data_IF_712005456697
#
_entry.id   IF_712005456697
#
_cell.length_a   1.000
_cell.length_b   1.000
_cell.length_c   1.000
_cell.angle_alpha   90.00
_cell.angle_beta   90.00
_cell.angle_gamma   90.00
#
_symmetry.space_group_name_H-M   'P 1'
#
loop_
_entity.id
_entity.type
_entity.pdbx_description
1 polymer ?
#
# COMPACT_ATOMS: atom_id res chain seq x y z
N UNK A 1 -5.91 16.28 -21.28
CA UNK A 1 -4.22 16.02 -21.33
C UNK A 1 -3.57 15.00 -21.40
N UNK A 2 -3.00 14.34 -21.79
CA UNK A 2 -2.18 13.34 -22.25
C UNK A 2 -1.05 13.44 -21.31
N UNK A 3 -0.24 11.98 -20.89
CA UNK A 3 0.63 12.53 -19.87
C UNK A 3 1.64 11.99 -20.89
N UNK A 4 3.08 13.11 -20.76
CA UNK A 4 3.81 13.09 -22.05
C UNK A 4 4.71 12.11 -21.92
N UNK A 5 5.81 11.26 -22.60
CA UNK A 5 6.98 10.55 -22.19
C UNK A 5 8.13 11.04 -21.49
N UNK A 6 8.35 11.10 -20.38
CA UNK A 6 9.59 11.35 -19.13
C UNK A 6 9.66 10.45 -17.77
N UNK A 7 11.08 10.88 -17.49
CA UNK A 7 10.41 10.53 -15.67
C UNK A 7 10.06 11.29 -14.58
N UNK A 8 9.09 10.92 -13.99
CA UNK A 8 8.66 11.51 -13.16
C UNK A 8 8.79 11.24 -11.45
N UNK A 9 9.10 12.42 -10.94
CA UNK A 9 9.43 11.65 -9.12
C UNK A 9 7.75 12.24 -8.68
N UNK A 10 7.35 11.18 -8.10
CA UNK A 10 6.26 11.28 -7.07
C UNK A 10 6.32 11.43 -5.22
N UNK A 11 5.86 11.84 -4.74
CA UNK A 11 5.85 11.71 -3.25
C UNK A 11 4.63 11.94 -2.49
N UNK A 12 3.93 12.08 -0.85
CA UNK A 12 3.34 12.75 -0.84
C UNK A 12 2.02 13.71 -0.98
N UNK A 13 2.88 14.58 -1.74
CA UNK A 13 2.35 16.18 -1.96
C UNK A 13 1.59 15.94 -3.37
N UNK A 14 1.90 14.35 -4.09
CA UNK A 14 1.38 14.10 -5.42
C UNK A 14 0.15 13.39 -5.42
N UNK A 15 -0.61 12.96 -3.96
CA UNK A 15 -1.93 11.97 -3.88
C UNK A 15 -1.46 11.33 -2.84
N UNK A 16 -2.17 10.10 -2.53
CA UNK A 16 -2.11 9.54 -1.29
C UNK A 16 -2.01 7.63 -1.54
N UNK A 17 -1.57 6.98 -0.93
CA UNK A 17 -1.05 5.98 -0.60
C UNK A 17 -1.70 5.37 0.32
N UNK A 18 -2.48 4.09 0.91
CA UNK A 18 -3.33 3.79 1.31
C UNK A 18 -3.32 2.30 1.79
N UNK A 19 -3.66 1.53 2.94
CA UNK A 19 -3.81 0.30 2.76
C UNK A 19 -4.99 0.23 3.85
N UNK A 20 -6.01 -0.90 3.48
CA UNK A 20 -7.34 -1.38 4.32
C UNK A 20 -7.14 -2.23 4.61
N UNK A 21 -7.07 -2.23 6.01
CA UNK A 21 -7.18 -3.80 6.79
C UNK A 21 -8.40 -4.40 6.39
N UNK A 22 -9.04 -5.67 6.86
CA UNK A 22 -10.35 -5.72 7.04
C UNK A 22 -10.51 -7.20 8.57
N UNK A 23 -11.01 -7.01 9.45
CA UNK A 23 -11.07 -7.83 10.07
C UNK A 23 -12.11 -9.82 9.52
N UNK A 24 -11.73 -10.38 10.74
CA UNK A 24 -12.09 -11.49 10.42
C UNK A 24 -12.35 -12.81 11.68
N UNK A 25 -13.07 -13.81 11.88
CA UNK A 25 -13.51 -14.35 13.12
C UNK A 25 -14.87 -13.78 13.42
N UNK A 26 -14.80 -14.82 14.93
CA UNK A 26 -16.07 -14.48 16.00
C UNK A 26 -16.15 -13.44 16.27
N UNK A 27 -15.10 -13.09 16.94
CA UNK A 27 -14.99 -11.74 17.62
C UNK A 27 -14.61 -10.68 16.68
N UNK A 28 -14.66 -10.25 15.55
CA UNK A 28 -14.86 -9.54 14.78
C UNK A 28 -15.81 -7.81 15.17
N UNK A 29 -16.67 -8.42 16.13
CA UNK A 29 -17.21 -6.95 16.07
C UNK A 29 -16.27 -6.01 17.14
N UNK A 30 -15.38 -6.67 17.69
CA UNK A 30 -14.84 -5.91 18.77
C UNK A 30 -13.28 -5.31 18.32
N UNK A 31 -13.46 -5.64 17.24
CA UNK A 31 -12.23 -4.80 16.59
C UNK A 31 -12.11 -4.10 15.09
N UNK A 32 -11.90 -3.35 14.68
CA UNK A 32 -11.87 -1.98 13.60
C UNK A 32 -10.98 -3.05 12.82
N UNK A 33 -11.78 -2.27 11.26
CA UNK A 33 -11.06 -2.30 9.84
C UNK A 33 -10.41 -0.78 9.70
N UNK A 34 -8.89 -0.90 9.27
CA UNK A 34 -8.31 0.19 9.53
C UNK A 34 -8.13 0.65 8.00
N UNK A 35 -7.57 2.21 8.03
CA UNK A 35 -7.64 2.78 7.30
C UNK A 35 -5.71 2.97 7.19
N UNK A 36 -4.97 2.72 6.83
CA UNK A 36 -3.52 3.05 7.10
C UNK A 36 -2.99 4.05 5.89
N UNK A 37 -2.62 5.27 6.30
CA UNK A 37 -1.52 5.67 5.14
C UNK A 37 -0.13 5.74 5.20
N UNK A 38 0.81 5.91 3.92
CA UNK A 38 1.75 5.81 3.95
C UNK A 38 2.18 7.34 3.69
N UNK A 39 2.85 7.75 4.75
CA UNK A 39 3.02 9.47 5.06
C UNK A 39 4.47 9.88 4.36
N UNK A 40 5.42 8.64 4.29
CA UNK A 40 6.70 8.85 3.73
C UNK A 40 7.27 7.96 2.56
N UNK A 41 6.98 8.09 1.31
CA UNK A 41 7.13 7.66 0.31
C UNK A 41 7.84 8.07 -0.97
N UNK A 42 8.41 7.30 -1.71
CA UNK A 42 9.06 8.18 -3.15
C UNK A 42 8.84 7.45 -4.19
N UNK A 43 8.22 7.60 -5.30
CA UNK A 43 7.95 6.94 -6.80
C UNK A 43 8.79 7.20 -8.12
N UNK A 44 9.32 6.56 -8.60
CA UNK A 44 10.13 7.02 -10.30
C UNK A 44 9.07 6.48 -10.87
N UNK A 45 8.37 7.35 -11.26
CA UNK A 45 7.49 6.38 -13.00
C UNK A 45 8.25 7.16 -14.25
N UNK A 46 8.96 6.05 -15.45
CA UNK A 46 9.05 6.33 -16.79
C UNK A 46 8.09 6.07 -17.69
N UNK A 47 7.36 7.30 -17.85
CA UNK A 47 6.62 6.87 -19.06
C UNK A 47 7.15 6.52 -20.53
N UNK A 48 6.57 5.86 -21.35
CA UNK A 48 7.39 5.48 -22.56
C UNK A 48 5.77 5.54 -23.78
N UNK A 49 6.46 5.53 -25.24
CA UNK A 49 4.78 5.30 -25.82
C UNK A 49 5.70 4.24 -26.99
N UNK A 50 5.41 2.89 -26.69
CA UNK A 50 3.86 2.87 -26.26
C UNK A 50 3.83 2.73 -24.47
N UNK A 51 2.44 2.50 -23.81
CA UNK A 51 2.76 2.64 -22.58
C UNK A 51 3.46 1.06 -21.98
N UNK A 52 3.37 -0.09 -22.62
CA UNK A 52 3.74 -1.11 -21.98
C UNK A 52 5.65 -1.25 -22.14
N UNK A 53 5.94 -0.34 -22.47
CA UNK A 53 7.42 0.05 -22.75
C UNK A 53 7.72 1.08 -21.28
N UNK A 54 6.64 1.27 -20.83
CA UNK A 54 6.99 1.89 -19.30
C UNK A 54 7.36 1.38 -17.83
N UNK A 55 7.92 2.14 -17.22
CA UNK A 55 8.23 1.64 -15.59
C UNK A 55 8.33 2.52 -15.07
N UNK A 56 8.37 1.24 -13.69
CA UNK A 56 8.45 2.54 -12.15
C UNK A 56 9.12 1.57 -11.01
N UNK A 57 9.07 2.38 -10.04
CA UNK A 57 9.66 1.85 -8.58
C UNK A 57 9.21 3.00 -7.58
N UNK A 58 8.97 2.07 -6.38
CA UNK A 58 7.93 2.87 -5.14
C UNK A 58 8.77 2.26 -3.90
N UNK A 59 9.19 3.46 -3.23
CA UNK A 59 9.40 2.71 -2.02
C UNK A 59 8.90 3.69 -0.74
N UNK A 60 8.55 2.67 0.28
CA UNK A 60 7.76 3.56 1.04
C UNK A 60 8.71 2.87 2.92
N UNK A 61 8.65 3.94 3.07
CA UNK A 61 8.97 4.31 4.69
C UNK A 61 8.60 3.50 5.82
N UNK A 62 8.86 2.37 6.28
CA UNK A 62 8.13 1.99 7.06
C UNK A 62 7.62 2.94 8.19
N UNK A 63 8.30 3.63 8.91
CA UNK A 63 8.04 4.46 10.05
C UNK A 63 6.77 5.55 9.91
N UNK A 64 6.63 5.77 8.25
CA UNK A 64 5.39 6.79 7.94
C UNK A 64 4.03 5.77 7.54
N UNK A 65 4.22 5.06 8.01
CA UNK A 65 2.67 4.20 7.88
C UNK A 65 1.90 4.57 9.25
N UNK A 66 1.18 6.00 9.06
CA UNK A 66 0.30 5.85 10.42
C UNK A 66 -1.24 5.43 9.80
N UNK A 67 -1.95 4.82 11.13
CA UNK A 67 -2.84 4.87 10.94
C UNK A 67 -4.31 5.95 11.31
N UNK A 68 -5.02 6.60 10.24
CA UNK A 68 -6.27 7.46 10.13
C UNK A 68 -7.54 6.88 10.68
N UNK A 69 -7.52 5.95 10.16
CA UNK A 69 -9.61 5.76 10.80
C UNK A 69 -9.62 4.07 11.11
N UNK A 70 -10.35 3.64 11.88
CA UNK A 70 -10.67 2.51 12.17
C UNK A 70 -12.36 2.67 12.22
N UNK A 71 -12.45 2.04 11.30
CA UNK A 71 -14.44 1.80 10.98
C UNK A 71 -14.92 0.64 11.94
N UNK A 72 -16.06 0.40 12.32
CA UNK A 72 -16.81 -0.99 13.02
C UNK A 72 -16.17 -0.76 14.75
N UNK A 73 -16.10 -1.99 15.04
CA UNK A 73 -15.56 -2.09 16.56
C UNK A 73 -16.73 -1.58 17.48
N UNK A 74 -16.55 -1.60 19.27
CA UNK A 74 -17.24 -1.24 20.06
C UNK A 74 -17.26 0.11 20.74
N UNK A 75 -15.90 0.80 20.50
CA UNK A 75 -15.85 2.15 20.39
C UNK A 75 -14.87 2.79 19.33
N UNK A 76 -14.89 4.01 18.62
CA UNK A 76 -14.07 4.56 18.00
C UNK A 76 -13.00 4.38 18.55
N UNK A 77 -11.49 4.58 17.67
CA UNK A 77 -10.67 4.15 18.09
C UNK A 77 -9.84 5.92 18.51
N UNK A 78 -9.86 5.80 19.74
CA UNK A 78 -8.33 6.95 20.28
C UNK A 78 -7.11 7.47 19.41
N UNK A 79 -6.74 8.56 19.34
CA UNK A 79 -5.43 8.93 19.43
C UNK A 79 -4.43 7.84 19.67
N UNK A 80 -4.78 7.42 21.19
CA UNK A 80 -3.77 6.29 21.31
C UNK A 80 -3.21 4.94 21.10
N UNK A 81 -4.96 4.71 20.76
CA UNK A 81 -4.98 3.41 20.09
C UNK A 81 -4.85 3.53 18.71
N UNK A 82 -4.82 4.89 17.67
CA UNK A 82 -3.93 4.53 16.63
C UNK A 82 -2.29 4.26 16.69
N UNK A 83 -1.62 5.05 17.53
CA UNK A 83 -0.42 5.19 17.98
C UNK A 83 0.12 3.64 18.23
N UNK A 84 -1.06 2.99 19.27
CA UNK A 84 -0.19 1.98 19.97
C UNK A 84 -0.44 0.96 18.45
N UNK A 85 -1.53 1.01 18.26
CA UNK A 85 -1.78 0.42 16.64
C UNK A 85 -0.37 0.77 15.73
N UNK A 86 -0.15 1.43 15.46
CA UNK A 86 1.03 2.65 15.01
C UNK A 86 2.76 1.43 14.86
N UNK A 87 2.41 1.36 16.46
CA UNK A 87 3.88 0.80 17.18
C UNK A 87 4.24 -0.56 17.30
N UNK A 88 2.67 -1.40 16.76
CA UNK A 88 2.69 -2.54 16.92
C UNK A 88 3.32 -3.08 15.08
N UNK A 89 2.31 -2.05 14.67
CA UNK A 89 2.48 -2.43 12.89
C UNK A 89 4.34 -2.11 12.77
N UNK A 90 4.77 -1.54 13.39
CA UNK A 90 6.53 -1.05 13.54
C UNK A 90 7.03 -2.46 13.51
N UNK A 91 6.53 -2.87 14.60
CA UNK A 91 6.95 -4.47 14.63
C UNK A 91 6.67 -5.53 14.20
N UNK A 92 5.84 -5.65 14.10
CA UNK A 92 5.14 -6.56 12.98
C UNK A 92 5.94 -6.83 11.74
N UNK A 93 6.52 -5.48 10.98
CA UNK A 93 7.35 -5.21 9.88
C UNK A 93 8.37 -4.98 10.18
N UNK A 94 8.91 -5.14 11.04
CA UNK A 94 10.39 -5.44 11.74
C UNK A 94 11.37 -4.25 10.79
N UNK A 95 10.19 -2.97 11.36
CA UNK A 95 11.07 -1.57 11.04
C UNK A 95 12.61 -2.05 10.87
N UNK A 96 13.46 -1.86 12.21
CA UNK A 96 14.54 -1.44 12.70
C UNK A 96 15.41 -2.20 11.93
N UNK A 97 15.28 -3.56 11.09
CA UNK A 97 15.93 -4.30 10.40
C UNK A 97 15.74 -4.32 8.88
N UNK A 98 14.18 -3.97 8.30
CA UNK A 98 13.35 -3.62 7.51
C UNK A 98 12.68 -2.07 7.12
N UNK A 99 13.40 -1.25 7.31
CA UNK A 99 12.82 0.37 7.35
C UNK A 99 11.86 0.27 6.05
N UNK A 100 12.32 -0.35 4.80
CA UNK A 100 11.63 -0.11 3.58
C UNK A 100 10.67 -1.14 3.54
N UNK A 101 9.45 -0.71 2.70
CA UNK A 101 9.28 -1.56 1.93
C UNK A 101 8.91 -1.09 0.29
N UNK A 102 9.18 -1.79 -1.36
CA UNK A 102 9.92 -1.65 -2.46
C UNK A 102 9.05 -2.14 -3.26
N UNK A 103 8.28 -1.47 -4.20
CA UNK A 103 7.69 -2.43 -5.55
C UNK A 103 8.68 -1.56 -6.81
N UNK A 104 9.01 -2.55 -7.66
CA UNK A 104 9.51 -2.71 -9.29
C UNK A 104 8.40 -3.28 -9.88
N UNK A 105 8.24 -2.17 -10.59
CA UNK A 105 7.25 -2.82 -11.89
C UNK A 105 8.39 -3.56 -12.96
N UNK A 106 7.82 -4.84 -13.57
CA UNK A 106 8.61 -5.61 -14.54
C UNK A 106 7.71 -5.90 -15.60
N UNK A 107 6.59 -5.43 -16.09
CA UNK A 107 5.76 -5.63 -16.99
C UNK A 107 4.60 -4.61 -16.62
N UNK A 108 3.94 -3.93 -18.03
CA UNK A 108 3.05 -2.61 -17.84
C UNK A 108 1.92 -3.38 -18.64
N UNK A 109 1.16 -3.82 -18.69
CA UNK A 109 -0.23 -4.69 -19.54
C UNK A 109 -1.31 -3.73 -19.57
N UNK A 110 -0.78 -2.85 -20.72
CA UNK A 110 -1.91 -1.77 -20.85
C UNK A 110 -3.66 -2.40 -21.12
N UNK A 111 -3.43 -3.35 -22.41
CA UNK A 111 -4.77 -3.61 -22.14
C UNK A 111 -5.80 -4.21 -20.98
N UNK A 112 -5.03 -4.86 -19.99
CA UNK A 112 -5.40 -5.79 -18.88
C UNK A 112 -5.93 -4.44 -17.75
N UNK A 113 -5.01 -2.88 -18.10
CA UNK A 113 -5.14 -2.22 -17.17
C UNK A 113 -4.26 -2.59 -16.06
N UNK A 114 -3.20 -3.48 -15.87
CA UNK A 114 -2.07 -4.02 -14.67
C UNK A 114 -1.01 -3.52 -14.98
N UNK A 115 0.21 -3.55 -14.05
CA UNK A 115 1.38 -3.37 -13.68
C UNK A 115 1.98 -4.97 -12.67
N UNK A 116 2.54 -5.86 -13.49
CA UNK A 116 3.15 -6.92 -13.07
C UNK A 116 4.14 -6.44 -12.08
N UNK A 117 5.26 -6.50 -10.91
CA UNK A 117 5.81 -6.12 -10.43
C UNK A 117 6.70 -7.31 -9.34
N UNK A 118 7.85 -6.55 -8.54
CA UNK A 118 8.18 -7.66 -7.48
C UNK A 118 7.93 -6.40 -6.30
N UNK A 119 7.13 -7.21 -5.39
CA UNK A 119 6.99 -6.42 -4.00
C UNK A 119 7.95 -7.00 -2.89
N UNK A 120 8.73 -6.25 -2.20
CA UNK A 120 9.80 -6.53 -0.84
C UNK A 120 9.55 -6.04 -0.05
N UNK A 121 9.01 -6.96 0.75
CA UNK A 121 8.69 -6.41 2.50
C UNK A 121 9.50 -7.47 3.47
N UNK A 122 9.69 -7.18 4.24
CA UNK A 122 11.04 -7.82 5.39
C UNK A 122 12.23 -8.81 4.71
N UNK A 123 12.79 -7.69 3.45
CA UNK A 123 13.87 -8.72 2.81
C UNK A 123 13.18 -9.68 1.70
N UNK A 124 11.72 -9.81 1.62
CA UNK A 124 11.38 -10.88 1.05
C UNK A 124 11.00 -10.24 -0.14
N UNK A 125 11.15 -11.12 -1.65
CA UNK A 125 10.48 -10.69 -2.74
C UNK A 125 9.57 -11.39 -3.71
N UNK A 126 8.20 -10.54 -3.94
CA UNK A 126 7.26 -11.65 -4.57
C UNK A 126 6.88 -11.08 -5.40
N UNK A 127 6.61 -11.65 -6.80
CA UNK A 127 5.39 -10.91 -7.56
C UNK A 127 4.17 -10.82 -7.54
N UNK A 128 3.75 -9.49 -7.63
CA UNK A 128 2.09 -8.72 -7.02
C UNK A 128 1.64 -8.42 -8.63
N UNK A 129 0.32 -8.22 -9.36
CA UNK A 129 0.15 -7.60 -9.83
C UNK A 129 -0.93 -6.42 -9.47
N UNK A 130 -0.68 -5.21 -10.20
CA UNK A 130 -0.95 -3.81 -9.49
C UNK A 130 -2.29 -3.59 -10.35
N UNK A 131 -3.49 -3.30 -10.01
CA UNK A 131 -4.48 -2.29 -10.78
C UNK A 131 -4.13 -1.09 -11.26
N UNK A 132 -4.21 -0.41 -12.38
CA UNK A 132 -3.25 0.91 -12.78
C UNK A 132 -4.81 1.35 -13.86
N UNK A 133 -4.83 2.53 -13.72
CA UNK A 133 -5.74 3.54 -14.50
C UNK A 133 -5.32 4.61 -14.62
N UNK A 134 -5.21 4.92 -16.02
CA UNK A 134 -4.11 6.37 -16.32
C UNK A 134 -5.07 7.34 -16.89
N UNK A 135 -5.94 8.40 -16.53
CA UNK A 135 -6.62 9.28 -16.96
C UNK A 135 -6.41 10.68 -16.86
N UNK A 136 -5.71 10.94 -18.01
CA UNK A 136 -4.90 12.45 -17.86
C UNK A 136 -3.56 12.05 -17.43
N UNK A 137 -3.81 13.46 -16.23
CA UNK A 137 -2.62 13.41 -15.63
C UNK A 137 -3.15 12.49 -13.89
N UNK A 138 -4.04 11.56 -14.20
CA UNK A 138 -4.26 11.38 -12.91
C UNK A 138 -3.77 9.61 -12.75
N UNK A 139 -3.09 9.34 -11.92
CA UNK A 139 -3.29 7.81 -11.73
C UNK A 139 -3.60 6.97 -10.82
N UNK A 140 -4.15 6.12 -10.73
CA UNK A 140 -5.56 5.29 -9.80
C UNK A 140 -4.99 3.40 -9.81
N UNK A 141 -5.42 3.25 -8.96
CA UNK A 141 -5.39 1.96 -8.62
C UNK A 141 -5.19 1.09 -7.10
N UNK A 142 -4.98 0.28 -7.20
CA UNK A 142 -4.85 -0.91 -6.16
C UNK A 142 -4.06 -2.11 -6.24
N UNK A 143 -3.77 -2.94 -5.35
CA UNK A 143 -3.10 -3.96 -5.06
C UNK A 143 -3.72 -5.08 -3.99
N UNK A 144 -4.19 -6.33 -4.17
CA UNK A 144 -4.71 -6.96 -2.77
C UNK A 144 -3.10 -8.17 -2.71
N UNK A 145 -2.72 -7.53 -1.09
CA UNK A 145 -1.53 -8.61 -0.87
C UNK A 145 -1.85 -9.31 0.39
N UNK A 146 -1.48 -10.64 0.19
CA UNK A 146 -1.58 -11.50 0.94
C UNK A 146 -0.22 -11.93 1.73
N UNK A 147 -0.76 -10.86 3.34
CA UNK A 147 0.71 -10.74 4.30
C UNK A 147 1.53 -11.95 4.76
N UNK A 148 0.99 -13.39 4.39
CA UNK A 148 1.34 -14.40 4.93
C UNK A 148 2.67 -14.64 4.03
N UNK A 149 2.24 -14.55 2.60
CA UNK A 149 3.12 -14.44 1.65
C UNK A 149 4.52 -14.26 1.84
N UNK A 150 4.63 -12.88 2.48
CA UNK A 150 5.84 -12.47 2.92
C UNK A 150 6.19 -12.70 4.72
N UNK A 151 6.19 -13.76 5.18
CA UNK A 151 5.57 -14.58 6.72
C UNK A 151 4.93 -13.48 7.85
N UNK A 152 4.43 -12.38 7.09
CA UNK A 152 3.30 -11.64 8.47
C UNK A 152 2.71 -12.24 8.85
N UNK A 153 2.55 -12.47 9.95
CA UNK A 153 1.54 -13.15 10.92
C UNK A 153 0.25 -11.83 11.00
N UNK A 154 -1.17 -12.43 10.60
CA UNK A 154 -2.06 -11.62 10.80
C UNK A 154 -2.20 -10.95 12.51
N UNK A 155 -2.68 -9.86 12.97
CA UNK A 155 -2.71 -9.84 13.98
C UNK A 155 -3.91 -10.77 14.23
N UNK A 156 -3.54 -11.46 15.45
CA UNK A 156 -4.79 -11.97 16.49
C UNK A 156 -5.03 -11.28 17.98
N UNK A 157 -6.23 -11.57 18.39
CA UNK A 157 -6.61 -11.35 19.72
C UNK A 157 -7.67 -12.51 20.37
N UNK A 158 -7.86 -12.75 21.71
CA UNK A 158 -9.09 -13.32 22.24
C UNK A 158 -9.17 -15.08 21.55
N UNK A 159 -7.44 -15.08 22.14
CA UNK A 159 -7.07 -16.52 22.04
C UNK A 159 -7.57 -17.62 20.12
N UNK A 160 -7.54 -15.93 19.22
CA UNK A 160 -7.67 -16.37 17.79
C UNK A 160 -9.15 -15.73 17.51
N UNK A 161 -10.22 -15.23 18.16
CA UNK A 161 -11.42 -15.37 18.24
C UNK A 161 -11.43 -13.83 16.97
N UNK A 162 -10.76 -12.95 17.56
CA UNK A 162 -10.71 -11.85 16.38
C UNK A 162 -9.12 -11.78 15.70
N UNK A 163 -9.44 -11.60 14.78
CA UNK A 163 -8.30 -11.76 13.80
C UNK A 163 -8.37 -10.48 12.85
N UNK A 164 -7.07 -9.87 11.99
CA UNK A 164 -7.01 -9.46 10.90
C UNK A 164 -7.26 -10.16 9.91
N UNK A 165 -7.52 -10.29 8.75
CA UNK A 165 -8.14 -11.13 7.23
C UNK A 165 -6.21 -11.11 6.43
N UNK A 166 -5.78 -12.00 6.00
CA UNK A 166 -4.74 -12.07 5.49
C UNK A 166 -4.32 -11.06 4.20
N UNK A 167 -5.52 -10.81 3.68
CA UNK A 167 -5.43 -9.75 3.16
C UNK A 167 -5.55 -8.29 3.23
N UNK A 168 -4.76 -7.19 2.87
CA UNK A 168 -4.53 -6.23 2.70
C UNK A 168 -5.06 -5.50 1.18
N UNK A 169 -6.21 -4.32 1.36
CA UNK A 169 -5.84 -3.69 0.10
C UNK A 169 -4.78 -2.56 0.22
N UNK A 170 -4.24 -2.54 -1.08
CA UNK A 170 -3.72 -1.49 -1.10
C UNK A 170 -4.63 -0.64 -2.34
N UNK A 171 -4.37 1.10 -2.00
CA UNK A 171 -4.99 2.03 -3.11
C UNK A 171 -3.96 3.22 -2.93
N UNK A 172 -4.26 3.46 -4.19
CA UNK A 172 -3.82 4.97 -4.35
C UNK A 172 -4.11 5.30 -5.41
N UNK A 173 -4.18 7.43 -5.30
CA UNK A 173 -4.70 8.17 -6.20
C UNK A 173 -3.50 9.43 -6.15
N UNK A 174 -2.58 8.97 -7.23
CA UNK A 174 -1.99 10.12 -7.83
C UNK A 174 -2.12 10.94 -8.76
N UNK A 175 -1.04 11.98 -8.51
CA UNK A 175 -1.22 12.84 -9.53
C UNK A 175 -0.22 13.22 -10.35
N UNK A 176 0.49 12.68 -11.52
CA UNK A 176 1.56 12.91 -12.07
C UNK A 176 1.66 14.92 -12.67
N UNK A 177 2.91 15.44 -12.04
CA UNK A 177 3.21 16.44 -12.54
C UNK A 177 2.86 16.76 -13.74
N UNK A 178 2.08 18.08 -14.19
CA UNK A 178 2.51 18.08 -15.69
C UNK A 178 3.81 19.45 -16.24
N UNK A 179 4.59 18.75 -16.68
CA UNK A 179 5.87 19.36 -17.10
C UNK A 179 5.40 20.44 -17.78
N UNK A 180 5.81 21.28 -17.57
CA UNK A 180 5.18 22.52 -18.45
C UNK A 180 6.77 22.72 -19.45
#
# INVERSE_FOLDING_TARGET
MTVREGTYELGPGDGRLLLRTSRSGLGRRAGHDLTIEATNWTAEATVREPLSESSGKVVVVVDGLEVREGAGGVKPLSEKDRLDIGDNLRKVLEARHHPEITFTATAVRTEAGEVEGDLTIMGRTKPVRVRAELDGDRLRGGATVQQTRWGIKPFSAFFGALRLADEVEVEFDLRLPVNN
#
